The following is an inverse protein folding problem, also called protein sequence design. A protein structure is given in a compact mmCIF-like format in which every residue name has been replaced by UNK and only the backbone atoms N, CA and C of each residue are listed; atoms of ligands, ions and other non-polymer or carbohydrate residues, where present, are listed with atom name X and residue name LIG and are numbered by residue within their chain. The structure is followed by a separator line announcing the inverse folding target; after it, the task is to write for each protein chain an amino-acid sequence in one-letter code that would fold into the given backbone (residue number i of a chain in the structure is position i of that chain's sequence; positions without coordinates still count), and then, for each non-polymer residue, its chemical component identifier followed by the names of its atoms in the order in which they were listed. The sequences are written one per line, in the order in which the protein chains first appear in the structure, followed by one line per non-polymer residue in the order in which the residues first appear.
data_IF_453933303131
#
_entry.id   IF_453933303131
#
_cell.length_a   1.000
_cell.length_b   1.000
_cell.length_c   1.000
_cell.angle_alpha   90.00
_cell.angle_beta   90.00
_cell.angle_gamma   90.00
#
_symmetry.space_group_name_H-M   'P 1'
#
loop_
_entity.id
_entity.type
_entity.pdbx_description
1 polymer ?
#
# COMPACT_ATOMS: atom_id res chain seq x y z
N UNK A 1 -7.66 -3.94 5.63
CA UNK A 1 -6.56 -4.59 5.72
C UNK A 1 -6.16 -5.61 4.63
N UNK A 2 -5.43 -5.53 3.48
CA UNK A 2 -5.48 -6.51 2.57
C UNK A 2 -4.12 -6.21 2.32
N UNK A 3 -4.17 -8.28 1.87
CA UNK A 3 -2.69 -8.35 1.87
C UNK A 3 -2.19 -9.13 0.22
N UNK A 4 -1.60 -7.97 -0.26
CA UNK A 4 -0.93 -8.19 -1.73
C UNK A 4 0.06 -9.13 -1.66
N UNK A 5 0.38 -10.15 -2.82
CA UNK A 5 1.60 -10.75 -2.80
C UNK A 5 3.19 -9.31 -2.29
N UNK A 6 4.01 -10.35 -2.10
CA UNK A 6 5.67 -9.67 -2.05
C UNK A 6 5.66 -8.79 -0.91
N UNK A 7 4.98 -9.53 0.31
CA UNK A 7 5.03 -8.67 1.78
C UNK A 7 4.58 -7.22 1.75
N UNK A 8 3.32 -7.33 0.55
CA UNK A 8 3.07 -5.71 0.71
C UNK A 8 1.06 -5.83 1.34
N UNK A 9 1.08 -4.59 2.12
CA UNK A 9 -0.02 -4.49 2.81
C UNK A 9 -1.15 -2.81 2.25
N UNK A 10 -1.46 -2.83 2.14
CA UNK A 10 -3.15 -1.66 2.07
C UNK A 10 -3.56 -1.40 2.92
N UNK A 11 -3.55 0.30 3.59
CA UNK A 11 -4.24 0.23 4.39
C UNK A 11 -4.92 1.68 4.22
N UNK A 12 -6.52 1.76 4.59
CA UNK A 12 -7.29 2.97 3.93
C UNK A 12 -7.34 3.66 5.43
N UNK A 13 -7.05 5.24 4.49
CA UNK A 13 -6.78 6.20 5.91
C UNK A 13 -8.01 7.67 5.60
N UNK A 14 -7.95 8.22 6.28
CA UNK A 14 -9.07 9.07 6.36
C UNK A 14 -10.17 9.26 6.43
N UNK A 15 -10.79 8.00 6.73
CA UNK A 15 -12.02 7.62 6.51
C UNK A 15 -12.35 7.02 4.89
N UNK A 16 -11.28 6.28 4.62
CA UNK A 16 -11.53 5.51 3.32
C UNK A 16 -11.01 6.45 2.03
N UNK A 17 -10.33 7.95 2.28
CA UNK A 17 -10.40 8.52 1.11
C UNK A 17 -8.81 8.34 0.44
N UNK A 18 -8.39 8.05 0.80
CA UNK A 18 -7.29 6.91 0.45
C UNK A 18 -5.98 6.23 0.90
N UNK A 19 -5.61 5.49 -0.19
CA UNK A 19 -4.83 4.03 0.11
C UNK A 19 -3.14 4.55 0.26
N UNK A 20 -3.20 3.43 1.16
CA UNK A 20 -1.50 3.51 1.37
C UNK A 20 -1.03 2.04 0.85
N UNK A 21 -0.09 1.92 0.40
CA UNK A 21 0.88 0.60 0.03
C UNK A 21 1.80 0.78 0.81
N UNK A 22 2.11 -0.32 1.35
CA UNK A 22 3.46 -0.24 1.84
C UNK A 22 4.33 -1.69 2.01
N UNK A 23 5.80 -2.01 2.05
CA UNK A 23 5.81 -3.54 2.01
C UNK A 23 6.45 -3.03 2.99
N UNK A 24 6.63 -4.32 3.80
CA UNK A 24 6.83 -4.73 5.03
C UNK A 24 8.26 -5.71 4.79
N UNK A 25 9.73 -4.74 4.93
CA UNK A 25 11.02 -5.89 5.39
C UNK A 25 10.83 -6.35 6.73
N UNK A 26 10.29 -7.54 7.02
CA UNK A 26 10.97 -8.42 8.05
C UNK A 26 12.55 -8.40 8.53
N UNK A 27 13.17 -8.49 7.58
CA UNK A 27 14.67 -8.50 8.00
C UNK A 27 15.32 -7.23 8.28
N UNK A 28 15.10 -6.37 7.64
CA UNK A 28 15.16 -4.75 7.93
C UNK A 28 14.82 -4.22 9.06
N UNK A 29 13.34 -4.91 9.66
CA UNK A 29 12.31 -4.34 10.48
C UNK A 29 12.24 -2.64 9.91
N UNK A 30 11.47 -2.53 8.99
CA UNK A 30 11.34 -1.64 7.69
C UNK A 30 9.88 -1.82 7.30
N UNK A 31 9.55 -0.80 7.44
CA UNK A 31 8.23 -0.15 6.03
C UNK A 31 8.33 0.59 5.38
N UNK A 32 8.38 0.49 4.49
CA UNK A 32 8.31 1.47 3.13
C UNK A 32 7.36 1.68 2.64
N UNK A 33 7.08 3.23 2.46
CA UNK A 33 5.86 3.74 1.81
C UNK A 33 5.86 3.52 0.32
N UNK A 34 5.45 2.81 -0.52
CA UNK A 34 5.29 2.36 -2.02
C UNK A 34 4.49 4.14 -2.84
N UNK A 35 2.75 3.83 -1.83
CA UNK A 35 2.30 4.77 -2.87
C UNK A 35 1.21 5.48 -1.78
N UNK A 36 0.95 6.70 -2.08
CA UNK A 36 -0.30 7.56 -0.83
C UNK A 36 -1.08 8.18 -1.95
N UNK A 37 -2.27 7.81 -2.50
CA UNK A 37 -3.25 8.44 -3.37
C UNK A 37 -4.29 8.06 -2.48
N UNK A 38 -5.50 9.22 -3.10
CA UNK A 38 -7.10 8.20 -3.43
C UNK A 38 -7.39 7.10 -3.92
N UNK A 39 -8.63 7.10 -4.06
CA UNK A 39 -9.34 5.94 -4.28
C UNK A 39 -9.21 5.72 -5.86
N UNK A 40 -9.49 7.28 -6.59
CA UNK A 40 -9.08 7.09 -8.19
C UNK A 40 -8.24 7.14 -8.72
N UNK A 41 -7.06 7.45 -7.52
CA UNK A 41 -5.44 7.18 -8.21
C UNK A 41 -4.86 5.94 -7.80
N UNK A 42 -5.03 5.27 -7.20
CA UNK A 42 -5.25 3.94 -6.66
C UNK A 42 -5.37 2.97 -7.89
N UNK A 43 -6.97 3.25 -7.95
CA UNK A 43 -7.68 2.55 -9.35
C UNK A 43 -7.00 1.91 -10.36
N UNK A 44 -5.73 3.12 -10.16
CA UNK A 44 -4.98 3.68 -12.10
C UNK A 44 -3.69 2.85 -11.75
N UNK A 45 -3.25 1.89 -10.93
CA UNK A 45 -2.32 1.76 -10.38
C UNK A 45 -2.09 0.13 -10.44
N UNK A 46 -1.38 -0.71 -11.04
CA UNK A 46 -1.28 -1.96 -9.84
C UNK A 46 -0.67 -2.35 -8.84
N UNK A 47 -1.11 -2.73 -7.59
CA UNK A 47 -0.58 -2.56 -5.76
C UNK A 47 0.34 -3.46 -6.26
N UNK A 48 0.26 -4.43 -6.69
CA UNK A 48 1.59 -5.76 -7.25
C UNK A 48 2.84 -5.06 -7.57
N UNK A 49 2.99 -3.89 -8.13
CA UNK A 49 4.17 -3.76 -9.07
C UNK A 49 4.47 -2.65 -8.86
N UNK A 50 3.86 -1.25 -8.00
CA UNK A 50 4.54 0.18 -7.31
C UNK A 50 5.24 0.05 -6.53
#
# INVERSE_FOLDING_TARGET
MDFVGDNRAIFDIAGNKYRVIVHVSNTYKRVLIKFVGTHAEYDRIDAETV
#
